data_IF_816008327268
#
_entry.id   IF_816008327268
#
_cell.length_a   1.000
_cell.length_b   1.000
_cell.length_c   1.000
_cell.angle_alpha   90.00
_cell.angle_beta   90.00
_cell.angle_gamma   90.00
#
_symmetry.space_group_name_H-M   'P 1'
#
loop_
_entity.id
_entity.type
_entity.pdbx_description
1 polymer ?
#
# COMPACT_ATOMS: atom_id res chain seq x y z
N UNK A 1 -3.91 19.34 17.69
CA UNK A 1 -3.76 18.44 18.72
C UNK A 1 -4.58 16.87 18.98
N UNK A 2 -5.94 17.00 18.64
CA UNK A 2 -6.98 16.25 18.73
C UNK A 2 -6.65 15.75 17.33
N UNK A 3 -6.80 16.41 16.02
CA UNK A 3 -6.60 15.88 14.56
C UNK A 3 -5.15 15.10 14.76
N UNK A 4 -3.94 15.63 15.25
CA UNK A 4 -2.51 14.78 15.45
C UNK A 4 -3.07 13.22 15.70
N UNK A 5 -3.56 13.30 16.81
CA UNK A 5 -4.20 12.19 17.62
C UNK A 5 -4.92 11.55 16.81
N UNK A 6 -5.99 11.77 16.21
CA UNK A 6 -6.52 10.86 15.44
C UNK A 6 -6.02 10.54 14.17
N UNK A 7 -5.90 10.87 13.17
CA UNK A 7 -4.66 10.66 12.46
C UNK A 7 -3.68 9.53 12.53
N UNK A 8 -2.92 9.21 14.22
CA UNK A 8 -1.90 8.41 14.19
C UNK A 8 -2.96 6.92 14.58
N UNK A 9 -4.45 7.31 15.07
CA UNK A 9 -5.49 6.27 15.03
C UNK A 9 -5.66 5.53 13.84
N UNK A 10 -5.88 6.31 13.01
CA UNK A 10 -6.40 5.72 11.79
C UNK A 10 -5.28 5.07 11.20
N UNK A 11 -3.72 5.87 11.03
CA UNK A 11 -2.97 4.92 10.54
C UNK A 11 -2.38 3.58 11.11
N UNK A 12 -2.41 4.25 12.72
CA UNK A 12 -2.29 2.33 12.91
C UNK A 12 -3.47 1.26 12.62
N UNK A 13 -4.19 1.42 12.82
CA UNK A 13 -5.61 0.87 12.48
C UNK A 13 -5.32 0.00 11.34
N UNK A 14 -5.11 1.30 9.97
CA UNK A 14 -5.03 0.43 8.66
C UNK A 14 -3.35 -0.06 8.94
N UNK A 15 -2.64 0.17 9.59
CA UNK A 15 -1.48 -0.81 9.77
C UNK A 15 -1.28 -2.29 9.82
N UNK A 16 -2.50 -2.21 10.94
CA UNK A 16 -2.61 -3.39 12.10
C UNK A 16 -3.63 -4.53 11.23
N UNK A 17 -4.40 -3.42 10.27
CA UNK A 17 -5.42 -4.73 9.34
C UNK A 17 -5.61 -4.34 8.05
N UNK A 18 -4.45 -3.81 7.27
CA UNK A 18 -4.11 -3.42 6.13
C UNK A 18 -4.63 -4.74 4.54
N UNK A 19 -4.77 -6.01 5.13
CA UNK A 19 -4.96 -7.34 4.66
C UNK A 19 -6.40 -7.42 4.93
N UNK A 20 -7.33 -6.92 5.29
CA UNK A 20 -8.38 -7.07 5.81
C UNK A 20 -9.75 -6.02 4.73
N UNK A 21 -10.88 -5.80 4.72
CA UNK A 21 -11.76 -5.12 4.00
C UNK A 21 -11.75 -4.15 4.92
N UNK A 22 -10.95 -2.97 4.65
CA UNK A 22 -11.45 -1.36 5.56
C UNK A 22 -11.89 -0.58 4.94
N UNK A 23 -13.12 -0.23 5.20
CA UNK A 23 -14.16 1.04 4.45
C UNK A 23 -13.66 2.40 5.74
N UNK A 24 -14.14 3.67 4.83
CA UNK A 24 -14.13 4.99 4.82
C UNK A 24 -14.92 5.11 6.54
N UNK A 25 -16.15 4.50 6.24
CA UNK A 25 -17.09 4.72 7.73
C UNK A 25 -16.90 3.83 9.12
N UNK A 26 -15.84 2.96 8.88
CA UNK A 26 -14.96 2.49 9.63
C UNK A 26 -14.10 2.98 10.41
N UNK A 27 -13.41 3.78 9.74
CA UNK A 27 -12.48 4.90 10.17
C UNK A 27 -13.06 5.87 10.62
N UNK A 28 -13.96 6.10 9.96
CA UNK A 28 -14.50 7.22 10.43
C UNK A 28 -15.18 7.61 12.26
N UNK A 29 -15.91 6.13 12.21
CA UNK A 29 -16.44 5.93 13.49
C UNK A 29 -15.40 5.45 14.67
N UNK A 30 -14.09 5.28 14.40
CA UNK A 30 -12.81 5.11 15.21
C UNK A 30 -12.85 6.07 15.78
N UNK A 31 -12.63 7.38 14.95
CA UNK A 31 -12.32 8.56 15.51
C UNK A 31 -13.33 9.43 14.99
N UNK A 32 -14.56 9.16 15.42
CA UNK A 32 -15.56 9.77 15.73
C UNK A 32 -16.29 11.01 14.92
N UNK A 33 -15.87 11.08 14.23
CA UNK A 33 -15.68 11.78 12.39
C UNK A 33 -16.83 11.03 11.54
N UNK A 34 -17.52 11.87 10.66
CA UNK A 34 -18.40 11.82 9.39
C UNK A 34 -17.17 11.37 8.35
N UNK A 35 -17.81 10.67 7.42
CA UNK A 35 -16.89 10.31 6.75
C UNK A 35 -16.49 11.04 5.65
N UNK A 36 -17.20 12.10 5.28
CA UNK A 36 -16.70 13.20 4.55
C UNK A 36 -15.91 14.02 5.11
N UNK A 37 -15.86 14.22 6.80
CA UNK A 37 -15.39 14.85 7.15
C UNK A 37 -14.04 14.42 7.39
N UNK A 38 -13.40 13.38 7.71
CA UNK A 38 -12.40 12.37 7.81
C UNK A 38 -11.68 12.80 6.22
N UNK A 39 -12.38 12.13 5.06
CA UNK A 39 -11.84 12.29 3.83
C UNK A 39 -11.51 13.12 3.36
N UNK A 40 -12.17 14.31 3.78
CA UNK A 40 -10.93 15.57 3.30
C UNK A 40 -10.21 16.68 4.42
N UNK A 41 -10.56 15.85 5.50
CA UNK A 41 -9.38 16.20 6.27
C UNK A 41 -8.05 15.27 5.90
N UNK A 42 -8.11 14.25 5.77
CA UNK A 42 -7.11 12.90 5.24
C UNK A 42 -6.53 13.69 4.14
N UNK A 43 -7.17 13.89 3.13
CA UNK A 43 -6.90 14.21 1.22
C UNK A 43 -5.93 15.58 1.96
N UNK A 44 -6.48 16.75 2.83
CA UNK A 44 -5.35 18.34 3.15
C UNK A 44 -4.40 17.77 3.61
N UNK A 45 -4.32 16.69 4.51
CA UNK A 45 -3.09 16.68 5.49
C UNK A 45 -2.02 16.10 5.13
N UNK A 46 -2.52 14.78 4.61
CA UNK A 46 -1.59 13.86 3.74
C UNK A 46 -1.23 14.10 2.32
N UNK A 47 -1.65 15.09 1.60
CA UNK A 47 -1.56 15.24 0.18
C UNK A 47 -2.07 13.99 -0.65
N UNK A 48 -3.27 12.84 -0.28
CA UNK A 48 -3.69 11.77 -0.91
C UNK A 48 -4.52 11.49 -0.14
N UNK A 49 -5.66 10.78 -1.26
CA UNK A 49 -6.74 10.06 -1.26
C UNK A 49 -6.72 9.20 0.50
N UNK A 50 -7.47 9.04 1.42
CA UNK A 50 -7.46 7.63 1.83
C UNK A 50 -7.45 6.02 1.42
N UNK A 51 -8.33 6.30 0.30
CA UNK A 51 -8.10 5.05 -0.44
C UNK A 51 -6.81 4.75 -0.80
N UNK A 52 -5.98 5.58 -1.04
CA UNK A 52 -4.86 5.36 -2.01
C UNK A 52 -3.85 5.20 -0.90
N UNK A 53 -4.02 5.53 0.29
CA UNK A 53 -2.93 5.39 1.11
C UNK A 53 -2.76 3.81 1.65
N UNK A 54 -3.96 3.72 1.91
CA UNK A 54 -4.22 2.04 2.19
C UNK A 54 -3.86 1.23 1.27
N UNK A 55 -4.34 1.77 -0.09
CA UNK A 55 -3.88 0.72 -1.31
C UNK A 55 -2.41 0.72 -0.94
N UNK A 56 -1.18 1.65 -0.79
CA UNK A 56 0.03 2.17 -1.06
C UNK A 56 0.68 1.44 0.36
N UNK A 57 -0.29 1.26 1.46
CA UNK A 57 0.25 -0.12 2.30
C UNK A 57 0.13 -1.10 2.18
N UNK A 58 -1.07 -1.67 1.32
CA UNK A 58 -0.94 -2.58 1.08
C UNK A 58 -0.09 -3.57 -0.50
N UNK A 59 0.20 -2.27 -0.86
CA UNK A 59 1.25 -2.88 -2.04
C UNK A 59 2.66 -2.81 -1.75
N UNK A 60 3.15 -1.88 -0.67
CA UNK A 60 4.57 -2.33 0.17
C UNK A 60 4.68 -3.53 0.62
N UNK A 61 3.72 -4.23 1.58
CA UNK A 61 3.53 -5.46 1.81
C UNK A 61 3.68 -6.58 0.68
N UNK A 62 2.96 -6.12 -0.04
CA UNK A 62 2.96 -7.08 -1.32
C UNK A 62 4.74 -6.81 -2.42
N UNK A 63 5.28 -5.89 -2.41
CA UNK A 63 6.47 -5.95 -2.55
C UNK A 63 7.06 -6.48 -1.66
N UNK A 64 7.15 -6.01 -0.71
CA UNK A 64 8.24 -7.31 -0.17
C UNK A 64 7.99 -8.30 0.40
N UNK A 65 7.20 -9.01 0.10
CA UNK A 65 6.98 -10.58 -0.02
C UNK A 65 7.17 -11.01 -1.74
N UNK A 66 7.35 -9.85 -2.31
CA UNK A 66 7.54 -10.66 -4.03
C UNK A 66 8.91 -10.66 -4.14
N UNK A 67 9.87 -9.31 -3.30
CA UNK A 67 11.36 -9.10 -3.23
C UNK A 67 11.85 -10.49 -2.12
N UNK A 68 11.36 -10.72 -1.58
CA UNK A 68 12.16 -11.90 -0.45
C UNK A 68 11.53 -13.59 -1.01
N UNK A 69 11.01 -13.24 -2.10
CA UNK A 69 10.56 -15.00 -2.98
C UNK A 69 9.55 -15.99 -2.07
N UNK A 70 8.91 -14.91 -1.43
CA UNK A 70 7.94 -15.82 -0.45
C UNK A 70 6.64 -16.48 -0.84
N UNK A 71 6.71 -15.67 -2.56
CA UNK A 71 4.80 -16.16 -2.91
C UNK A 71 5.18 -15.59 -4.22
N UNK A 72 4.19 -16.31 -5.00
CA UNK A 72 4.17 -15.47 -6.40
C UNK A 72 2.95 -14.32 -6.17
N UNK A 73 2.73 -13.79 -7.93
CA UNK A 73 2.04 -12.32 -7.72
C UNK A 73 0.35 -12.66 -7.37
N UNK A 74 0.02 -13.56 -7.34
CA UNK A 74 -1.35 -14.10 -7.27
C UNK A 74 -1.63 -14.26 -5.67
N UNK A 75 -0.34 -14.93 -5.05
CA UNK A 75 -0.30 -15.09 -3.31
C UNK A 75 -0.36 -13.87 -3.07
N UNK A 76 0.60 -13.26 -3.27
CA UNK A 76 1.18 -11.59 -2.71
C UNK A 76 -0.53 -10.69 -2.53
N UNK A 77 -0.92 -10.71 -3.62
CA UNK A 77 -1.93 -9.89 -4.11
C UNK A 77 -3.12 -10.25 -3.40
N UNK A 78 -3.78 -12.02 -2.69
CA UNK A 78 -4.51 -12.23 -1.95
C UNK A 78 -4.03 -11.50 -0.60
N UNK A 79 -2.97 -11.99 -0.04
CA UNK A 79 -1.76 -11.90 1.08
C UNK A 79 -1.78 -10.63 1.81
N UNK A 80 -2.15 -9.66 0.75
CA UNK A 80 -2.33 -7.84 1.08
C UNK A 80 -3.86 -7.44 0.95
N UNK A 81 -4.66 -8.35 0.98
CA UNK A 81 -5.86 -7.55 1.18
C UNK A 81 -6.27 -7.41 -0.20
N UNK A 82 -6.03 -7.74 -1.30
CA UNK A 82 -6.80 -7.64 -2.79
C UNK A 82 -7.30 -8.68 -3.04
N UNK A 83 -8.45 -8.60 -4.09
CA UNK A 83 -9.86 -9.87 -4.39
C UNK A 83 -9.24 -10.15 -5.44
N UNK A 84 -8.50 -9.19 -6.50
CA UNK A 84 -8.38 -9.78 -7.61
C UNK A 84 -6.99 -8.77 -8.16
N UNK A 85 -6.43 -9.88 -8.87
CA UNK A 85 -5.29 -9.69 -8.82
C UNK A 85 -4.81 -8.69 -9.91
N UNK A 86 -6.11 -8.21 -11.29
CA UNK A 86 -5.79 -7.42 -12.13
C UNK A 86 -5.66 -6.08 -11.41
N UNK A 87 -6.41 -5.59 -10.91
CA UNK A 87 -6.86 -4.70 -9.72
C UNK A 87 -5.57 -4.17 -9.07
N UNK A 88 -4.83 -5.19 -8.61
CA UNK A 88 -3.70 -5.32 -7.75
C UNK A 88 -2.47 -5.04 -9.17
N UNK A 89 -2.44 -5.23 -9.71
CA UNK A 89 -1.96 -4.94 -10.63
C UNK A 89 -1.59 -3.83 -11.00
N UNK A 90 -2.68 -3.14 -11.40
CA UNK A 90 -2.53 -1.36 -12.13
C UNK A 90 -2.18 -0.86 -10.90
N UNK A 91 -2.69 -0.91 -9.69
CA UNK A 91 -2.68 -0.58 -8.57
C UNK A 91 -1.56 -0.52 -8.48
N UNK A 92 -0.32 -1.67 -7.83
CA UNK A 92 1.00 -1.75 -7.91
C UNK A 92 1.23 -0.81 -8.99
N UNK A 93 1.40 -1.33 -9.84
CA UNK A 93 2.13 -0.28 -11.36
C UNK A 93 1.93 1.27 -11.33
N UNK A 94 0.57 1.63 -10.87
CA UNK A 94 0.24 3.28 -10.93
C UNK A 94 1.15 3.50 -9.67
N UNK A 95 1.17 2.80 -8.40
CA UNK A 95 1.61 3.40 -7.51
C UNK A 95 3.53 3.50 -7.31
N UNK A 96 3.68 2.14 -7.68
CA UNK A 96 5.26 2.15 -8.23
C UNK A 96 5.99 2.35 -9.51
N UNK A 97 5.43 2.37 -10.29
CA UNK A 97 6.11 2.65 -11.41
C UNK A 97 6.41 1.13 -12.56
N UNK A 98 6.38 0.38 -11.81
CA UNK A 98 6.66 -0.67 -12.97
C UNK A 98 5.89 -1.75 -11.95
N UNK A 99 5.69 -2.80 -13.02
CA UNK A 99 4.62 -4.44 -12.68
C UNK A 99 4.77 -4.76 -11.61
N UNK A 100 4.65 -5.61 -10.87
CA UNK A 100 4.61 -6.76 -9.53
C UNK A 100 5.26 -7.71 -10.17
N UNK A 101 5.37 -8.48 -11.16
CA UNK A 101 6.14 -9.30 -11.93
C UNK A 101 7.61 -8.78 -12.04
N UNK A 102 7.75 -7.51 -12.29
CA UNK A 102 8.88 -6.27 -12.62
C UNK A 102 9.97 -6.46 -11.51
N UNK A 103 8.96 -6.32 -10.24
CA UNK A 103 9.00 -5.81 -8.89
C UNK A 103 10.29 -7.40 -8.63
N UNK A 104 9.72 -8.89 -9.18
CA UNK A 104 10.43 -10.07 -8.75
C UNK A 104 12.07 -9.97 -9.36
N UNK A 105 11.30 -9.72 -10.82
CA UNK A 105 12.78 -9.57 -11.40
C UNK A 105 13.95 -8.43 -10.97
N UNK A 106 13.35 -7.52 -10.34
CA UNK A 106 14.00 -6.38 -10.06
C UNK A 106 14.83 -7.01 -9.19
N UNK A 107 15.02 -7.72 -7.99
CA UNK A 107 15.73 -7.64 -7.09
C UNK A 107 16.90 -9.13 -7.80
N UNK A 108 16.71 -9.85 -9.36
CA UNK A 108 17.69 -10.14 -9.84
C UNK A 108 18.61 -8.98 -10.53
N UNK A 109 17.83 -7.91 -11.29
CA UNK A 109 17.98 -6.75 -11.88
C UNK A 109 18.89 -5.87 -11.14
N UNK A 110 18.41 -5.57 -9.78
CA UNK A 110 19.12 -4.74 -8.49
C UNK A 110 20.71 -5.20 -8.85
N UNK A 111 20.44 -6.60 -9.17
CA UNK A 111 22.54 -7.26 -9.02
C UNK A 111 23.12 -7.06 -9.77
N UNK A 112 22.21 -6.96 -11.55
CA UNK A 112 22.88 -6.96 -12.72
C UNK A 112 23.08 -5.26 -12.71
N UNK A 113 22.13 -4.56 -11.94
CA UNK A 113 22.38 -2.58 -11.90
C UNK A 113 23.82 -2.45 -11.35
N UNK A 114 23.73 -3.16 -10.15
CA UNK A 114 24.72 -3.12 -9.10
C UNK A 114 26.12 -3.52 -10.03
N UNK A 115 25.98 -4.83 -10.47
CA UNK A 115 27.31 -5.21 -11.37
C UNK A 115 27.74 -3.89 -12.34
N UNK A 116 26.54 -3.42 -13.03
CA UNK A 116 27.33 -2.65 -14.34
C UNK A 116 27.42 -1.16 -13.73
N UNK A 117 26.52 -1.06 -12.40
CA UNK A 117 27.01 0.17 -12.20
C UNK A 117 28.72 0.05 -11.44
N UNK A 118 29.17 -0.59 -11.24
CA UNK A 118 30.68 -0.87 -10.62
C UNK A 118 31.39 -1.16 -11.90
N UNK A 119 31.17 -1.49 -12.65
CA UNK A 119 31.63 -1.74 -14.19
C UNK A 119 31.67 -0.41 -14.59
N UNK A 120 30.89 0.39 -14.58
CA UNK A 120 30.82 1.97 -15.33
C UNK A 120 31.56 2.67 -14.26
#
# INVERSE_FOLDING_TARGET
>A
MHQVGQFLQVIEYITERYAQPITLQELADLVHLSASYLSVLFHKSMGMKLSRYINMIRVNHAESMLLNNMCNVTEASEACGFCDVYYFSRVFTDIKGYTPRESMGKRRGMNREQRAAKKS
#
